data_IF_456806268234
#
_entry.id   IF_456806268234
#
_cell.length_a   1.000
_cell.length_b   1.000
_cell.length_c   1.000
_cell.angle_alpha   90.00
_cell.angle_beta   90.00
_cell.angle_gamma   90.00
#
_symmetry.space_group_name_H-M   'P 1'
#
loop_
_entity.id
_entity.type
_entity.pdbx_description
1 polymer ?
#
# COMPACT_ATOMS: atom_id res chain seq x y z
N UNK A 1 -20.85 -41.20 -12.88
CA UNK A 1 -21.49 -40.43 -11.88
C UNK A 1 -20.33 -40.11 -10.49
N UNK A 2 -19.24 -39.84 -10.33
CA UNK A 2 -18.24 -39.56 -8.96
C UNK A 2 -19.10 -38.90 -8.14
N UNK A 3 -19.07 -39.45 -7.31
CA UNK A 3 -19.72 -38.82 -5.64
C UNK A 3 -18.46 -38.42 -4.74
N UNK A 4 -18.15 -36.75 -4.63
CA UNK A 4 -17.38 -36.33 -3.83
C UNK A 4 -17.82 -35.94 -2.40
N UNK A 5 -17.27 -36.47 -1.71
CA UNK A 5 -17.58 -36.28 -0.31
C UNK A 5 -16.45 -35.01 0.59
N UNK A 6 -16.90 -34.20 0.49
CA UNK A 6 -16.40 -33.29 1.45
C UNK A 6 -16.98 -33.08 3.07
N UNK A 7 -15.76 -33.08 4.15
CA UNK A 7 -16.62 -33.42 5.47
C UNK A 7 -16.28 -31.88 6.06
N UNK A 8 -17.09 -31.02 6.50
CA UNK A 8 -17.00 -29.94 7.31
C UNK A 8 -17.03 -29.95 8.67
N UNK A 9 -15.90 -29.81 9.34
CA UNK A 9 -15.50 -29.57 10.67
C UNK A 9 -16.10 -28.15 11.33
N UNK A 10 -16.58 -27.88 11.97
CA UNK A 10 -17.21 -26.30 12.48
C UNK A 10 -16.63 -26.33 14.36
N UNK A 11 -15.59 -25.72 14.68
CA UNK A 11 -15.55 -25.65 16.06
C UNK A 11 -15.83 -24.19 16.59
N UNK A 12 -16.70 -24.27 17.36
CA UNK A 12 -17.00 -22.33 18.05
C UNK A 12 -16.37 -22.37 18.99
N UNK A 13 -15.48 -21.50 18.69
CA UNK A 13 -14.36 -20.30 19.33
C UNK A 13 -13.64 -19.89 18.83
N UNK A 14 -12.91 -20.29 17.74
CA UNK A 14 -12.22 -20.11 16.72
C UNK A 14 -12.44 -20.72 15.27
N UNK A 15 -13.03 -19.95 14.35
CA UNK A 15 -13.24 -20.60 13.46
C UNK A 15 -12.17 -21.50 12.24
N UNK A 16 -11.40 -22.68 12.54
CA UNK A 16 -10.89 -23.30 11.48
C UNK A 16 -11.40 -23.94 10.75
N UNK A 17 -11.79 -23.34 9.58
CA UNK A 17 -12.20 -24.65 8.51
C UNK A 17 -11.31 -25.15 7.94
N UNK A 18 -11.46 -26.47 8.11
CA UNK A 18 -10.26 -28.09 7.86
C UNK A 18 -11.84 -28.56 6.67
N UNK A 19 -11.20 -28.05 5.49
CA UNK A 19 -12.08 -28.77 4.14
C UNK A 19 -11.05 -29.67 4.07
N UNK A 20 -11.01 -31.16 4.19
CA UNK A 20 -10.32 -32.16 3.78
C UNK A 20 -11.58 -33.06 2.52
N UNK A 21 -11.32 -32.91 1.32
CA UNK A 21 -11.67 -33.38 0.48
C UNK A 21 -11.05 -34.72 -0.15
N UNK A 22 -11.67 -35.87 0.15
CA UNK A 22 -10.64 -37.62 -0.87
C UNK A 22 -11.43 -38.24 -1.66
N UNK A 23 -10.62 -37.84 -2.91
CA UNK A 23 -10.96 -39.11 -3.72
C UNK A 23 -10.23 -39.76 -3.25
N UNK A 24 -10.89 -41.44 -4.04
CA UNK A 24 -10.56 -42.74 -4.02
C UNK A 24 -8.91 -43.29 -4.51
N UNK A 25 -8.37 -41.99 -4.84
CA UNK A 25 -7.46 -42.44 -5.90
C UNK A 25 -5.90 -41.58 -4.91
N UNK A 26 -5.89 -41.56 -3.69
CA UNK A 26 -4.59 -41.03 -2.85
C UNK A 26 -4.00 -40.28 -2.72
N UNK A 27 -3.98 -39.31 -3.92
CA UNK A 27 -3.42 -38.00 -3.82
C UNK A 27 -4.17 -37.11 -2.86
N UNK A 28 -3.48 -36.77 -1.45
CA UNK A 28 -4.01 -35.68 -0.64
C UNK A 28 -3.58 -34.12 -1.27
N UNK A 29 -4.36 -33.56 -1.38
CA UNK A 29 -4.41 -32.14 -1.71
C UNK A 29 -4.30 -31.41 -0.98
N UNK A 30 -3.46 -30.64 0.08
CA UNK A 30 -3.75 -29.64 0.94
C UNK A 30 -3.76 -28.17 0.19
N UNK A 31 -4.92 -27.83 0.27
CA UNK A 31 -5.10 -26.24 -0.02
C UNK A 31 -4.91 -25.89 1.12
N UNK A 32 -4.24 -24.43 1.20
CA UNK A 32 -3.90 -24.20 2.46
C UNK A 32 -4.49 -22.94 1.83
N UNK A 33 -5.67 -22.74 2.98
CA UNK A 33 -6.74 -21.64 2.99
C UNK A 33 -6.47 -20.92 3.60
N UNK A 34 -5.62 -19.75 2.95
CA UNK A 34 -4.78 -18.71 4.21
C UNK A 34 -6.28 -17.81 4.50
N UNK A 35 -6.89 -18.43 5.49
CA UNK A 35 -7.69 -17.20 6.20
C UNK A 35 -7.22 -15.84 6.59
N UNK A 36 -7.39 -15.01 5.54
CA UNK A 36 -7.15 -13.08 6.26
C UNK A 36 -7.92 -13.39 7.30
N UNK A 37 -7.91 -13.02 8.71
CA UNK A 37 -8.10 -12.74 9.52
C UNK A 37 -9.77 -11.65 8.93
N UNK A 38 -10.69 -11.80 9.65
CA UNK A 38 -11.83 -10.56 9.52
C UNK A 38 -11.28 -9.03 9.60
N UNK A 39 -11.09 -8.59 8.38
CA UNK A 39 -10.67 -7.29 8.52
C UNK A 39 -11.46 -6.27 9.73
N UNK A 40 -11.13 -5.31 10.26
CA UNK A 40 -11.89 -4.93 11.86
C UNK A 40 -12.33 -3.53 10.79
N UNK A 41 -14.02 -3.08 11.10
CA UNK A 41 -14.81 -2.07 10.35
C UNK A 41 -14.39 -0.84 10.35
N UNK A 42 -14.43 -0.50 9.13
CA UNK A 42 -13.33 0.74 9.34
C UNK A 42 -13.71 2.24 10.26
N UNK A 43 -13.19 2.87 10.87
CA UNK A 43 -13.66 4.22 11.37
C UNK A 43 -13.00 5.07 10.51
N UNK A 44 -13.88 6.44 11.12
CA UNK A 44 -14.09 7.82 10.45
C UNK A 44 -13.00 8.49 9.80
N UNK A 45 -11.83 8.35 10.27
CA UNK A 45 -10.39 8.38 9.87
C UNK A 45 -9.61 7.71 8.80
N UNK A 46 -10.21 6.46 8.57
CA UNK A 46 -9.45 5.29 7.74
C UNK A 46 -9.78 5.40 6.81
N UNK A 47 -9.28 5.12 5.94
CA UNK A 47 -9.34 4.81 4.16
C UNK A 47 -9.96 3.35 4.54
N UNK A 48 -10.93 2.92 3.98
CA UNK A 48 -10.99 1.48 3.11
C UNK A 48 -9.93 0.42 2.49
N UNK A 49 -9.35 1.14 1.95
CA UNK A 49 -7.97 0.87 0.81
C UNK A 49 -7.24 1.64 0.52
N UNK A 50 -6.10 1.28 -0.27
CA UNK A 50 -5.19 1.98 -0.89
C UNK A 50 -4.69 1.52 -2.15
N UNK A 51 -4.38 2.37 -2.49
CA UNK A 51 -3.47 1.99 -4.26
C UNK A 51 -2.50 2.41 -4.21
N UNK A 52 -1.37 1.43 -4.53
CA UNK A 52 0.16 2.10 -4.53
C UNK A 52 0.01 2.30 -5.91
N UNK A 53 1.00 3.03 -6.43
CA UNK A 53 1.54 3.50 -7.62
C UNK A 53 3.15 3.51 -7.42
N UNK A 54 3.50 2.05 -8.06
CA UNK A 54 4.98 1.93 -8.46
C UNK A 54 5.68 2.42 -9.83
N UNK A 55 6.29 3.16 -10.16
CA UNK A 55 7.00 3.70 -11.89
C UNK A 55 8.54 2.91 -11.08
N UNK A 56 8.37 2.74 -12.86
CA UNK A 56 10.07 2.11 -12.86
C UNK A 56 10.73 2.69 -12.90
N UNK A 57 11.83 2.87 -12.57
CA UNK A 57 13.44 3.35 -12.79
C UNK A 57 13.98 3.98 -14.03
N UNK A 58 14.10 5.25 -14.22
CA UNK A 58 14.78 5.59 -15.33
C UNK A 58 16.35 5.23 -14.88
N UNK A 59 16.55 4.86 -16.16
CA UNK A 59 17.83 4.35 -16.53
C UNK A 59 19.05 5.47 -16.60
N UNK A 60 19.72 4.94 -15.62
CA UNK A 60 20.71 6.27 -15.70
C UNK A 60 21.46 6.52 -17.27
N UNK A 61 21.45 7.39 -17.61
CA UNK A 61 21.80 7.59 -19.12
C UNK A 61 23.42 7.37 -19.54
N UNK A 62 24.00 6.21 -19.66
CA UNK A 62 25.18 5.52 -19.90
C UNK A 62 25.79 6.02 -20.64
N UNK A 63 25.60 7.46 -21.53
CA UNK A 63 26.22 8.01 -21.95
C UNK A 63 26.89 9.42 -21.23
N UNK A 64 26.99 10.22 -20.19
CA UNK A 64 27.55 10.48 -18.86
C UNK A 64 28.54 9.76 -18.53
N UNK A 65 28.86 8.36 -18.52
CA UNK A 65 29.96 7.44 -18.14
C UNK A 65 31.21 7.31 -18.75
N UNK A 66 31.48 8.35 -19.90
CA UNK A 66 32.44 7.62 -20.86
C UNK A 66 33.39 9.05 -21.26
N UNK A 67 33.64 9.53 -20.04
CA UNK A 67 34.28 11.20 -19.87
C UNK A 67 35.82 10.89 -18.94
N UNK A 68 36.04 9.72 -18.54
CA UNK A 68 37.48 9.99 -17.45
C UNK A 68 38.68 9.76 -18.07
N UNK A 69 39.47 11.53 -18.38
CA UNK A 69 40.31 11.72 -18.61
C UNK A 69 41.50 10.98 -17.96
N UNK A 70 42.50 11.19 -18.06
CA UNK A 70 43.52 10.13 -17.34
C UNK A 70 44.02 11.41 -16.71
N UNK A 71 43.74 11.48 -15.15
CA UNK A 71 44.68 12.41 -14.15
C UNK A 71 43.98 12.16 -12.97
N UNK A 72 44.98 11.88 -12.40
CA UNK A 72 44.71 11.99 -11.07
C UNK A 72 44.08 12.43 -9.99
N UNK A 73 42.94 12.21 -9.35
CA UNK A 73 41.90 12.78 -8.41
C UNK A 73 42.13 11.35 -7.46
N UNK A 74 42.07 11.85 -5.97
CA UNK A 74 41.96 10.89 -5.02
C UNK A 74 40.02 10.24 -5.54
N UNK A 75 40.04 8.88 -4.46
CA UNK A 75 38.61 8.51 -5.18
C UNK A 75 38.03 9.39 -3.49
N UNK A 76 37.22 9.84 -4.18
CA UNK A 76 36.06 10.59 -3.41
C UNK A 76 34.87 9.54 -3.22
N UNK A 77 34.75 8.87 -2.20
CA UNK A 77 34.06 8.27 -1.69
C UNK A 77 32.94 8.65 -1.16
N UNK A 78 31.91 9.85 -1.90
CA UNK A 78 30.57 10.43 -1.93
C UNK A 78 29.70 9.13 -1.95
N UNK A 79 28.84 8.80 -0.96
CA UNK A 79 27.85 7.97 -1.20
C UNK A 79 27.16 9.11 -1.87
N UNK A 80 27.24 9.04 -2.96
CA UNK A 80 26.48 9.46 -4.36
C UNK A 80 25.19 8.65 -3.94
N UNK A 81 24.06 8.66 -2.98
CA UNK A 81 22.51 8.25 -3.50
C UNK A 81 22.36 9.02 -4.78
N UNK A 82 22.80 7.55 -5.51
CA UNK A 82 21.83 8.17 -6.85
C UNK A 82 20.13 7.57 -6.06
N UNK A 83 19.58 8.35 -5.69
CA UNK A 83 18.08 8.49 -5.51
C UNK A 83 17.70 7.79 -6.78
N UNK A 84 17.17 6.53 -6.73
CA UNK A 84 16.93 6.04 -8.01
C UNK A 84 15.75 6.97 -8.64
N UNK A 85 15.85 7.32 -9.62
CA UNK A 85 14.76 8.74 -9.93
C UNK A 85 13.76 7.38 -10.97
N UNK A 86 12.32 8.11 -10.48
CA UNK A 86 11.33 7.12 -11.13
C UNK A 86 10.60 7.84 -12.31
N UNK A 87 10.65 7.70 -13.45
CA UNK A 87 9.83 7.78 -14.68
C UNK A 87 8.56 7.87 -14.70
N UNK A 88 8.27 9.35 -13.90
CA UNK A 88 6.58 9.33 -13.90
C UNK A 88 5.86 9.53 -15.42
N UNK A 89 6.03 9.66 -16.00
CA UNK A 89 5.75 9.31 -17.32
C UNK A 89 5.11 8.20 -17.79
N UNK A 90 6.00 7.26 -17.21
CA UNK A 90 5.60 5.48 -17.55
C UNK A 90 4.31 5.22 -17.04
N UNK A 91 3.54 3.97 -17.39
CA UNK A 91 2.38 3.14 -16.75
C UNK A 91 3.03 2.66 -15.61
N UNK A 92 2.43 3.45 -14.25
CA UNK A 92 2.74 2.52 -13.33
C UNK A 92 2.17 0.90 -13.36
N UNK A 93 2.92 0.47 -12.43
CA UNK A 93 2.50 -0.69 -11.95
C UNK A 93 1.33 -0.86 -10.35
N UNK A 94 0.26 -0.88 -10.25
CA UNK A 94 -0.91 -0.68 -9.27
C UNK A 94 -0.69 -2.26 -8.52
N UNK A 95 -0.53 -1.79 -7.26
CA UNK A 95 -1.11 -2.75 -6.58
C UNK A 95 -1.93 -2.06 -5.07
N UNK A 96 -3.23 -2.46 -4.85
CA UNK A 96 -4.29 -2.65 -4.39
C UNK A 96 -4.42 -3.37 -2.69
N UNK A 97 -4.47 -2.65 -1.66
CA UNK A 97 -4.48 -2.85 -0.62
C UNK A 97 -5.76 -2.38 0.64
N UNK A 98 -6.26 -3.81 0.66
CA UNK A 98 -7.95 -3.13 1.68
C UNK A 98 -7.19 -3.09 3.10
N UNK A 99 -7.64 -2.37 3.65
CA UNK A 99 -7.47 -1.92 4.83
C UNK A 99 -8.41 -2.27 6.18
N UNK A 100 -9.35 -2.20 5.54
CA UNK A 100 -10.61 -2.16 6.75
C UNK A 100 -11.75 -2.54 6.11
N UNK A 101 -12.74 -3.06 6.67
CA UNK A 101 -14.13 -2.96 6.04
C UNK A 101 -15.13 -2.05 5.97
N UNK A 102 -15.74 -1.74 5.31
CA UNK A 102 -17.06 -0.56 5.22
C UNK A 102 -17.89 -1.02 5.91
N UNK A 103 -18.19 -0.05 6.60
CA UNK A 103 -19.63 -0.66 8.16
C UNK A 103 -20.66 -0.71 6.85
N UNK A 104 -22.08 -1.26 7.48
CA UNK A 104 -23.37 -1.79 6.85
C UNK A 104 -22.97 -2.19 5.12
N UNK A 105 -23.66 -2.11 4.48
CA UNK A 105 -23.66 -2.42 3.22
C UNK A 105 -23.30 -1.88 1.97
N UNK A 106 -22.22 -0.90 2.27
CA UNK A 106 -20.91 -0.50 1.48
C UNK A 106 -19.83 -0.94 1.46
N UNK A 107 -19.14 -0.80 0.14
CA UNK A 107 -18.16 -1.64 -0.35
C UNK A 107 -16.88 -0.95 -0.46
N UNK A 108 -15.83 -1.49 -0.02
CA UNK A 108 -14.58 -0.54 -0.75
C UNK A 108 -14.50 -1.06 -2.31
N UNK A 109 -14.95 -0.25 -2.99
CA UNK A 109 -14.92 0.10 -4.11
C UNK A 109 -13.55 0.58 -4.96
N UNK A 110 -12.73 -0.42 -5.98
CA UNK A 110 -11.58 0.11 -6.35
C UNK A 110 -11.59 0.31 -7.69
N UNK A 111 -12.73 0.15 -8.54
CA UNK A 111 -13.20 0.53 -9.39
C UNK A 111 -13.71 1.83 -9.80
N UNK A 112 -14.17 2.09 -8.71
CA UNK A 112 -15.31 3.56 -8.50
C UNK A 112 -14.18 4.73 -8.44
N UNK A 113 -14.41 5.85 -9.23
CA UNK A 113 -13.74 6.96 -8.70
C UNK A 113 -14.33 7.92 -7.79
N UNK A 114 -15.10 7.28 -6.88
CA UNK A 114 -16.17 8.25 -5.77
C UNK A 114 -15.02 8.01 -4.31
N UNK A 115 -14.80 8.94 -3.78
CA UNK A 115 -14.48 8.87 -2.34
C UNK A 115 -13.22 8.29 -2.20
N UNK A 116 -12.38 8.79 -3.24
CA UNK A 116 -10.99 8.61 -4.00
C UNK A 116 -10.37 9.83 -3.64
N UNK A 117 -8.97 9.95 -2.51
CA UNK A 117 -8.19 10.95 -2.47
C UNK A 117 -6.51 10.39 -2.63
N UNK A 118 -6.51 10.76 -4.01
CA UNK A 118 -5.01 11.30 -4.44
C UNK A 118 -4.31 11.83 -3.33
N UNK A 119 -3.09 11.29 -2.87
CA UNK A 119 -2.56 12.16 -1.92
C UNK A 119 -1.21 12.79 -2.45
N UNK A 120 -0.32 11.88 -3.38
CA UNK A 120 0.65 11.61 -3.92
C UNK A 120 1.07 10.77 -5.44
N UNK A 121 1.63 11.03 -6.18
CA UNK A 121 1.82 10.11 -7.33
C UNK A 121 2.23 8.80 -6.92
N UNK A 122 2.55 8.42 -6.28
CA UNK A 122 2.51 6.87 -5.33
C UNK A 122 0.80 6.57 -4.70
N UNK A 123 0.44 7.08 -3.69
CA UNK A 123 -0.08 6.81 -2.74
C UNK A 123 -1.68 7.37 -3.31
N UNK A 124 -3.01 6.42 -3.60
CA UNK A 124 -4.12 6.92 -3.76
C UNK A 124 -4.87 6.34 -2.40
N UNK A 125 -5.73 7.03 -1.35
CA UNK A 125 -6.42 6.21 -0.76
C UNK A 125 -7.91 6.51 -0.95
N UNK A 126 -8.66 5.63 -0.85
CA UNK A 126 -10.33 4.75 -0.78
C UNK A 126 -11.16 4.96 0.47
N UNK A 127 -11.67 6.07 0.26
CA UNK A 127 -12.91 5.97 1.64
C UNK A 127 -14.34 5.45 1.18
N UNK A 128 -15.07 4.40 2.66
CA UNK A 128 -16.51 4.28 2.42
C UNK A 128 -17.14 5.88 2.10
N UNK A 129 -16.56 6.58 2.66
CA UNK A 129 -17.63 8.02 2.80
C UNK A 129 -16.64 8.93 2.93
N UNK A 130 -16.07 10.03 2.08
CA UNK A 130 -15.42 11.28 1.78
C UNK A 130 -16.42 11.99 3.29
N UNK A 131 -17.68 12.27 3.44
CA UNK A 131 -18.57 12.96 4.04
C UNK A 131 -18.10 12.89 5.41
N UNK A 132 -17.72 12.22 5.65
CA UNK A 132 -17.39 11.98 7.17
C UNK A 132 -15.94 12.81 7.68
N UNK A 133 -15.20 13.22 6.60
CA UNK A 133 -14.41 13.66 6.88
C UNK A 133 -14.30 15.58 6.45
N UNK A 134 -15.41 15.98 7.05
CA UNK A 134 -15.89 17.22 7.04
C UNK A 134 -15.04 18.72 7.25
N UNK A 135 -14.35 18.44 8.14
CA UNK A 135 -13.65 19.48 8.39
C UNK A 135 -12.48 19.59 7.38
N UNK A 136 -11.97 20.63 6.83
CA UNK A 136 -10.84 21.42 6.35
C UNK A 136 -9.78 21.67 7.25
N UNK A 137 -8.95 21.07 7.23
CA UNK A 137 -7.79 21.05 8.15
C UNK A 137 -7.20 22.55 7.85
N UNK A 138 -6.52 22.90 9.40
CA UNK A 138 -5.58 23.89 9.48
C UNK A 138 -4.08 23.74 9.19
N UNK A 139 -3.63 24.62 8.15
CA UNK A 139 -2.02 24.37 7.57
C UNK A 139 -1.10 23.81 8.66
N UNK A 140 -1.33 23.62 9.97
CA UNK A 140 -0.25 23.08 11.04
C UNK A 140 -0.43 22.11 11.01
N UNK A 141 0.56 20.84 11.10
CA UNK A 141 0.64 19.64 12.02
C UNK A 141 0.83 18.16 10.55
N UNK A 142 0.46 17.32 10.79
CA UNK A 142 0.09 16.35 10.13
C UNK A 142 -1.32 15.88 10.45
N UNK A 143 -1.52 16.01 8.42
CA UNK A 143 -3.03 15.99 8.45
C UNK A 143 -3.30 14.52 7.80
N UNK A 144 -2.58 13.96 7.05
CA UNK A 144 -2.12 12.41 6.73
C UNK A 144 -1.59 11.64 7.11
N UNK A 145 -1.47 10.83 7.06
CA UNK A 145 -0.12 9.43 7.46
C UNK A 145 -0.51 8.23 6.77
N UNK A 146 0.10 7.90 5.95
CA UNK A 146 0.17 6.58 5.48
C UNK A 146 1.73 5.33 6.16
N UNK A 147 1.13 4.09 6.15
CA UNK A 147 2.45 3.37 7.12
C UNK A 147 2.10 2.17 6.07
N UNK A 148 3.31 1.57 5.96
CA UNK A 148 3.25 0.08 5.13
C UNK A 148 4.58 -0.01 4.69
N UNK A 149 4.77 -1.71 4.37
CA UNK A 149 5.84 -2.15 4.17
C UNK A 149 6.40 -1.18 3.02
N UNK A 150 8.10 -0.65 3.06
CA UNK A 150 9.27 -0.25 2.19
C UNK A 150 9.30 -0.35 1.01
N UNK A 151 9.40 0.50 -0.06
CA UNK A 151 9.84 0.21 -1.27
C UNK A 151 11.11 -0.24 -1.21
N UNK A 152 11.99 -1.17 -2.11
CA UNK A 152 13.81 -1.18 -2.19
C UNK A 152 14.41 0.03 -2.04
N UNK A 153 14.05 1.46 -2.54
CA UNK A 153 14.35 2.72 -2.27
C UNK A 153 13.92 2.98 -0.83
N UNK A 154 13.53 2.89 -0.11
CA UNK A 154 12.92 3.33 0.87
C UNK A 154 12.35 4.79 0.39
N UNK A 155 12.07 4.95 -0.24
CA UNK A 155 11.29 6.73 -0.68
C UNK A 155 9.86 6.49 -0.67
N UNK A 156 9.48 5.50 -0.62
CA UNK A 156 7.88 5.21 -0.99
C UNK A 156 7.37 3.51 -0.12
N UNK A 157 5.99 3.74 0.17
CA UNK A 157 5.24 2.10 0.45
C UNK A 157 5.14 1.74 -0.84
N UNK A 158 5.81 0.37 -0.09
CA UNK A 158 5.19 -0.85 -1.17
C UNK A 158 3.77 -1.41 -1.01
N UNK A 159 3.16 -1.48 -0.10
CA UNK A 159 1.95 -1.96 0.42
C UNK A 159 1.59 -0.86 1.29
N UNK A 160 0.04 -0.70 1.61
CA UNK A 160 -0.38 0.09 2.84
C UNK A 160 -0.80 -0.58 3.75
N UNK A 161 -0.10 -0.51 5.18
CA UNK A 161 -0.88 -1.83 5.98
C UNK A 161 -1.88 -0.64 6.76
N UNK A 162 -1.54 0.67 7.34
CA UNK A 162 -2.36 1.59 7.77
C UNK A 162 -2.66 3.05 7.22
N UNK A 163 -3.27 3.78 6.95
CA UNK A 163 -3.54 4.96 6.62
C UNK A 163 -4.82 5.63 7.97
N UNK A 164 -3.83 7.18 7.87
CA UNK A 164 -5.51 7.83 8.87
C UNK A 164 -5.36 8.97 8.15
N UNK A 165 -6.31 9.72 8.49
CA UNK A 165 -6.85 11.11 6.82
C UNK A 165 -7.68 11.69 8.51
N UNK A 166 -6.81 12.80 9.21
CA UNK A 166 -7.83 13.63 9.80
C UNK A 166 -8.51 14.85 9.68
N UNK A 167 -8.25 15.33 8.25
CA UNK A 167 -8.92 16.36 7.87
C UNK A 167 -8.71 16.21 6.56
N UNK A 168 -9.53 17.26 5.80
CA UNK A 168 -9.61 17.45 4.18
C UNK A 168 -8.65 18.83 3.74
N UNK A 169 -7.92 18.40 2.75
CA UNK A 169 -6.69 19.69 2.05
C UNK A 169 -7.34 19.67 0.69
N UNK A 170 -7.78 21.06 0.73
CA UNK A 170 -8.80 21.24 -0.59
C UNK A 170 -7.42 21.62 -1.94
N UNK A 171 -6.67 22.09 -1.85
CA UNK A 171 -5.02 22.26 -2.18
C UNK A 171 -4.46 21.41 -2.13
N UNK A 172 -4.83 19.99 -1.77
CA UNK A 172 -3.95 18.73 -2.40
C UNK A 172 -2.90 18.81 -0.48
N UNK A 173 -1.78 17.65 -0.85
CA UNK A 173 -0.83 17.21 0.10
C UNK A 173 0.36 18.15 -0.42
N UNK A 174 1.49 18.05 0.94
CA UNK A 174 2.57 18.33 0.95
C UNK A 174 3.27 16.79 1.29
N UNK A 175 3.73 16.26 1.32
CA UNK A 175 4.54 14.90 1.85
C UNK A 175 6.03 15.32 2.39
N UNK A 176 6.15 14.95 3.76
CA UNK A 176 7.23 15.16 4.47
C UNK A 176 7.96 13.91 4.80
N UNK A 177 9.33 13.91 5.28
CA UNK A 177 10.22 12.94 5.24
C UNK A 177 9.79 11.87 5.97
N UNK A 178 10.42 10.96 5.31
CA UNK A 178 9.88 9.26 5.36
C UNK A 178 10.62 8.84 7.04
N UNK A 179 9.56 8.36 7.54
CA UNK A 179 10.31 7.83 8.77
C UNK A 179 9.95 6.53 9.33
N UNK A 180 11.64 6.27 9.53
CA UNK A 180 11.13 4.76 10.09
C UNK A 180 10.17 4.30 11.21
N UNK A 181 9.18 2.90 10.74
CA UNK A 181 8.06 2.74 11.73
C UNK A 181 8.35 1.03 12.14
N UNK A 182 7.54 0.73 13.15
CA UNK A 182 8.32 -0.60 13.43
C UNK A 182 8.06 -2.12 12.78
N UNK A 183 8.94 -2.39 12.68
CA UNK A 183 9.78 -3.92 12.51
C UNK A 183 9.30 -3.84 10.72
N UNK A 184 10.19 -2.72 10.73
CA UNK A 184 11.00 -2.22 9.15
C UNK A 184 9.95 -1.56 7.96
N UNK A 185 8.73 -1.41 8.67
CA UNK A 185 7.75 -0.44 7.68
C UNK A 185 8.19 1.04 8.14
N UNK A 186 7.37 1.83 7.33
CA UNK A 186 8.14 3.31 6.99
C UNK A 186 6.94 4.27 7.54
N UNK A 187 6.54 5.28 7.85
CA UNK A 187 5.68 6.20 8.04
C UNK A 187 5.94 7.40 7.31
N UNK A 188 5.07 7.51 6.17
CA UNK A 188 4.93 9.30 5.66
C UNK A 188 3.66 9.61 5.60
N UNK A 189 4.42 11.03 6.29
CA UNK A 189 3.52 12.05 7.24
C UNK A 189 3.46 13.17 5.88
N UNK A 190 1.93 13.58 5.45
CA UNK A 190 1.56 14.65 4.83
C UNK A 190 1.25 15.57 5.37
N UNK A 191 1.48 16.99 4.74
CA UNK A 191 0.56 18.74 5.33
C UNK A 191 -0.33 19.13 4.39
N UNK A 192 -1.00 19.95 4.31
CA UNK A 192 -1.98 20.55 3.26
C UNK A 192 -0.96 21.74 2.76
N UNK A 193 -1.63 21.95 1.42
CA UNK A 193 -1.09 22.98 0.93
C UNK A 193 -0.99 24.30 1.11
#
# INVERSE_FOLDING_TARGET
MMRSQCLIATFFAVAVLVATCIEENGENWQEEVKIEGSLAPCKRLNPCGATVSTYPLLEPDVDEASGFGSGSAPPVYDEILTHELYDLNAAPELTNSTICTCPGDSVCDFESDSNVVKVDYHVTLRFCSLETISSVCKRQGINLRVIGAAQPSGDSVQSVSTALMFCNCPNGFQRQKVEAWNMGDISINYKCL
#
